data_IF_145527417240
#
_entry.id   IF_145527417240
#
_cell.length_a   1.000
_cell.length_b   1.000
_cell.length_c   1.000
_cell.angle_alpha   90.00
_cell.angle_beta   90.00
_cell.angle_gamma   90.00
#
_symmetry.space_group_name_H-M   'P 1'
#
loop_
_entity.id
_entity.type
_entity.pdbx_description
1 polymer ?
#
# COMPACT_ATOMS: atom_id res chain seq x y z
N UNK A 1 -14.54 -5.70 19.37
CA UNK A 1 -13.41 -6.85 17.84
C UNK A 1 -12.70 -5.69 17.41
N UNK A 2 -11.02 -5.24 18.38
CA UNK A 2 -10.50 -4.68 17.56
C UNK A 2 -9.57 -6.04 17.05
N UNK A 3 -9.60 -5.34 15.21
CA UNK A 3 -8.60 -5.89 14.02
C UNK A 3 -7.19 -4.99 14.17
N UNK A 4 -7.04 -5.93 14.72
CA UNK A 4 -5.14 -5.44 14.77
C UNK A 4 -4.61 -5.81 13.67
N UNK A 5 -4.22 -4.84 12.87
CA UNK A 5 -3.32 -4.88 11.53
C UNK A 5 -1.96 -4.69 11.72
N UNK A 6 -1.34 -5.57 11.63
CA UNK A 6 0.17 -5.34 11.82
C UNK A 6 0.42 -5.13 10.66
N UNK A 7 0.93 -3.45 10.77
CA UNK A 7 1.55 -2.81 9.69
C UNK A 7 3.24 -3.05 9.89
N UNK A 8 3.68 -4.19 9.11
CA UNK A 8 5.72 -3.80 8.91
C UNK A 8 5.87 -2.07 8.40
N UNK A 9 6.67 -1.69 9.06
CA UNK A 9 6.51 -0.41 8.13
C UNK A 9 8.15 -0.33 7.73
N UNK A 10 8.28 -0.60 6.62
CA UNK A 10 9.32 -0.02 5.63
C UNK A 10 10.21 1.30 5.68
N UNK A 11 11.76 1.56 5.42
CA UNK A 11 12.00 2.77 5.71
C UNK A 11 12.73 2.53 4.36
N UNK A 12 12.33 3.65 3.06
CA UNK A 12 13.24 3.46 1.76
C UNK A 12 13.69 5.27 1.61
N UNK A 13 15.03 5.01 1.34
CA UNK A 13 15.87 6.02 1.29
C UNK A 13 15.46 6.63 0.02
N UNK A 14 15.06 8.03 -0.26
CA UNK A 14 15.46 8.70 -1.51
C UNK A 14 15.63 9.90 -1.48
N UNK A 15 15.87 10.61 -2.84
CA UNK A 15 16.41 12.18 -2.63
C UNK A 15 15.49 13.16 -2.42
N UNK A 16 16.20 14.30 -1.52
CA UNK A 16 16.00 15.43 -1.03
C UNK A 16 14.99 15.96 -1.99
N UNK A 17 14.54 15.47 -3.77
CA UNK A 17 14.17 16.40 -4.48
C UNK A 17 12.96 15.37 -4.47
N UNK A 18 12.87 14.32 -4.65
CA UNK A 18 11.78 13.11 -4.81
C UNK A 18 10.99 13.18 -3.60
N UNK A 19 11.27 13.83 -2.24
CA UNK A 19 10.20 14.03 -1.37
C UNK A 19 9.63 15.20 -1.35
N UNK A 20 10.50 16.11 -1.74
CA UNK A 20 9.58 17.83 -2.14
C UNK A 20 8.37 17.11 -2.98
N UNK A 21 8.72 16.74 -4.37
CA UNK A 21 7.93 15.74 -5.68
C UNK A 21 6.34 15.11 -5.25
N UNK A 22 6.59 14.08 -4.25
CA UNK A 22 5.54 13.34 -2.93
C UNK A 22 5.24 13.97 -2.35
N UNK A 23 5.71 15.41 -1.92
CA UNK A 23 4.71 16.06 -0.82
C UNK A 23 3.88 17.04 -1.74
N UNK A 24 3.98 17.19 -3.00
CA UNK A 24 2.91 18.29 -4.15
C UNK A 24 2.48 17.40 -4.43
N UNK A 25 2.65 16.04 -5.30
CA UNK A 25 1.28 14.84 -5.80
C UNK A 25 1.04 14.64 -4.07
N UNK A 26 0.60 14.29 -2.93
CA UNK A 26 -0.04 14.36 -1.69
C UNK A 26 -0.66 15.66 -1.70
N UNK A 27 -0.28 16.73 -1.72
CA UNK A 27 -1.46 18.04 -2.08
C UNK A 27 -2.60 17.70 -2.74
N UNK A 28 -2.02 17.78 -4.00
CA UNK A 28 -3.02 17.57 -5.47
C UNK A 28 -3.46 16.41 -4.98
N UNK A 29 -3.61 15.09 -4.58
CA UNK A 29 -4.49 14.21 -4.68
C UNK A 29 -5.27 14.32 -3.45
N UNK A 30 -4.74 15.27 -2.26
CA UNK A 30 -5.36 15.29 -0.82
C UNK A 30 -5.80 14.10 -0.42
N UNK A 31 -4.29 13.16 0.07
CA UNK A 31 -4.01 12.18 0.49
C UNK A 31 -2.68 12.30 1.67
N UNK A 32 -2.89 11.39 2.79
CA UNK A 32 -2.26 11.95 4.14
C UNK A 32 -1.41 11.23 4.17
N UNK A 33 -0.89 10.21 3.78
CA UNK A 33 0.18 8.75 3.91
C UNK A 33 1.10 8.60 2.24
N UNK A 34 2.32 8.75 2.27
CA UNK A 34 3.14 8.24 1.37
C UNK A 34 2.60 6.63 0.78
N UNK A 35 2.17 5.72 2.10
CA UNK A 35 1.68 4.48 1.44
C UNK A 35 0.17 4.78 0.71
N UNK A 36 -0.54 5.65 0.88
CA UNK A 36 -1.87 5.70 0.13
C UNK A 36 -1.04 6.48 -1.21
N UNK A 37 -0.41 7.40 -1.26
CA UNK A 37 -0.34 8.30 -2.49
C UNK A 37 0.38 6.97 -3.28
N UNK A 38 1.39 6.08 -3.05
CA UNK A 38 2.01 5.30 -3.59
C UNK A 38 1.40 4.03 -4.50
N UNK A 39 0.17 3.29 -3.27
CA UNK A 39 -0.71 2.78 -3.96
C UNK A 39 -1.81 3.06 -4.80
N UNK A 40 -1.88 4.33 -4.56
CA UNK A 40 -2.88 5.19 -5.72
C UNK A 40 -2.21 5.37 -7.02
N UNK A 41 -0.81 5.99 -7.19
CA UNK A 41 -0.09 5.70 -8.05
C UNK A 41 -0.01 4.51 -9.10
N UNK A 42 0.47 3.52 -8.00
CA UNK A 42 0.80 1.73 -8.50
C UNK A 42 -0.49 1.49 -9.48
N UNK A 43 -1.93 1.49 -8.54
CA UNK A 43 -3.14 0.87 -9.10
C UNK A 43 -3.71 1.62 -10.41
N UNK A 44 -3.37 3.17 -10.33
CA UNK A 44 -3.73 3.87 -11.89
C UNK A 44 -3.15 3.46 -12.72
N UNK A 45 -1.13 2.96 -12.65
CA UNK A 45 -0.33 2.79 -13.72
C UNK A 45 -0.65 1.38 -14.17
N UNK A 46 -0.93 0.68 -13.46
CA UNK A 46 -0.07 -0.83 -13.84
C UNK A 46 -1.86 -1.79 -13.50
N UNK A 47 -2.68 -0.99 -12.71
CA UNK A 47 -4.34 -1.87 -12.48
C UNK A 47 -4.23 -3.20 -11.41
N UNK A 48 -2.77 -2.83 -10.92
CA UNK A 48 -2.75 -3.56 -9.43
C UNK A 48 -4.13 -3.03 -8.59
N UNK A 49 -4.76 -4.13 -8.24
CA UNK A 49 -5.42 -4.35 -7.40
C UNK A 49 -4.68 -3.67 -5.72
N UNK A 50 -5.74 -3.27 -5.54
CA UNK A 50 -5.02 -2.29 -3.76
C UNK A 50 -5.03 -3.58 -2.62
N UNK A 51 -5.43 -4.63 -3.21
CA UNK A 51 -5.08 -5.94 -1.91
C UNK A 51 -4.27 -6.70 -3.20
N UNK A 52 -2.85 -7.15 -1.82
CA UNK A 52 -2.35 -8.67 -2.77
C UNK A 52 -2.88 -9.62 -1.79
N UNK A 53 -4.12 -9.94 -1.30
CA UNK A 53 -4.49 -11.17 -0.76
C UNK A 53 -5.00 -11.90 -1.81
N UNK A 54 -4.55 -12.97 -2.19
CA UNK A 54 -4.45 -13.76 -3.41
C UNK A 54 -4.01 -13.60 -4.85
N UNK A 55 -2.90 -12.65 -4.37
CA UNK A 55 -2.18 -12.31 -5.40
C UNK A 55 -1.29 -13.45 -5.57
N UNK A 56 -0.59 -14.25 -4.84
CA UNK A 56 0.60 -15.57 -4.72
C UNK A 56 -0.70 -16.58 -4.79
N UNK A 57 -0.54 -17.03 -6.23
CA UNK A 57 -0.99 -18.04 -6.60
C UNK A 57 -0.25 -19.73 -5.93
N UNK A 58 0.93 -19.14 -5.21
CA UNK A 58 0.85 -20.53 -4.54
C UNK A 58 0.79 -20.63 -2.92
N UNK A 59 0.07 -19.49 -2.93
CA UNK A 59 -0.64 -19.61 -1.14
C UNK A 59 -1.82 -20.07 -1.21
N UNK A 60 -1.99 -21.32 -0.59
CA UNK A 60 -3.74 -22.00 -0.31
C UNK A 60 -4.28 -21.18 0.09
N UNK A 61 -5.61 -21.23 -0.29
CA UNK A 61 -6.95 -20.66 0.66
C UNK A 61 -6.69 -20.46 1.57
N UNK A 62 -6.86 -19.35 2.87
CA UNK A 62 -7.18 -19.51 4.44
C UNK A 62 -8.24 -20.54 5.05
N UNK A 63 -8.12 -21.96 4.76
CA UNK A 63 -8.80 -22.90 5.73
C UNK A 63 -9.27 -22.61 6.85
N UNK A 64 -9.65 -21.61 7.35
CA UNK A 64 -10.33 -21.27 8.97
C UNK A 64 -10.84 -22.13 9.02
N UNK A 65 -10.89 -23.08 9.93
CA UNK A 65 -11.83 -23.71 10.32
C UNK A 65 -12.27 -23.15 11.50
N UNK A 66 -14.35 -22.90 11.03
CA UNK A 66 -14.72 -22.37 12.09
C UNK A 66 -14.86 -23.78 12.70
N UNK A 67 -14.68 -23.48 13.98
CA UNK A 67 -15.14 -24.02 15.36
C UNK A 67 -16.10 -23.31 16.30
#
# INVERSE_FOLDING_TARGET
MFKYSYIMKTTIQVSRRTVGILKELMKRMNVKTYDELIRIMVSEKYRVQNSLFGSNPNLTLFRGKMR
#
